data_IF_598720468590
#
_entry.id   IF_598720468590
#
_cell.length_a   1.000
_cell.length_b   1.000
_cell.length_c   1.000
_cell.angle_alpha   90.00
_cell.angle_beta   90.00
_cell.angle_gamma   90.00
#
_symmetry.space_group_name_H-M   'P 1'
#
loop_
_entity.id
_entity.type
_entity.pdbx_description
1 polymer ?
#
# COMPACT_ATOMS: atom_id res chain seq x y z
N UNK A 1 -7.94 48.00 40.95
CA UNK A 1 -6.96 46.80 41.27
C UNK A 1 -7.52 45.97 40.30
N UNK A 2 -6.62 45.65 38.99
CA UNK A 2 -5.70 44.50 38.18
C UNK A 2 -7.15 43.25 37.94
N UNK A 3 -7.55 43.44 36.72
CA UNK A 3 -8.11 42.44 35.98
C UNK A 3 -7.36 41.73 35.16
N UNK A 4 -7.36 40.32 35.92
CA UNK A 4 -6.36 38.93 35.00
C UNK A 4 -7.88 38.48 33.87
N UNK A 5 -8.11 38.35 33.04
CA UNK A 5 -8.30 37.59 32.15
C UNK A 5 -7.56 36.27 31.73
N UNK A 6 -7.06 35.18 32.21
CA UNK A 6 -6.17 34.57 32.03
C UNK A 6 -6.80 33.12 30.52
N UNK A 7 -7.24 33.60 29.39
CA UNK A 7 -7.56 32.64 27.92
C UNK A 7 -6.27 32.53 27.33
N UNK A 8 -5.42 31.54 27.46
CA UNK A 8 -4.82 31.18 26.04
C UNK A 8 -4.69 29.70 26.08
N UNK A 9 -5.38 28.65 25.69
CA UNK A 9 -5.27 27.15 25.27
C UNK A 9 -5.02 26.49 24.14
N UNK A 10 -3.97 26.82 23.69
CA UNK A 10 -3.47 26.35 22.42
C UNK A 10 -4.48 25.88 21.27
N UNK A 11 -4.36 26.65 20.06
CA UNK A 11 -4.74 26.06 18.81
C UNK A 11 -3.44 25.20 18.15
N UNK A 12 -2.46 24.28 18.35
CA UNK A 12 -1.61 24.01 18.00
C UNK A 12 -1.46 22.39 16.73
N UNK A 13 -2.63 21.81 16.97
CA UNK A 13 -3.11 20.83 16.38
C UNK A 13 -2.97 20.19 14.86
N UNK A 14 -4.00 21.53 14.41
CA UNK A 14 -4.22 21.35 12.63
C UNK A 14 -2.82 21.09 11.69
N UNK A 15 -1.57 21.85 11.84
CA UNK A 15 -0.36 21.90 11.41
C UNK A 15 0.55 20.68 11.02
N UNK A 16 -0.23 20.00 12.33
CA UNK A 16 0.75 18.38 11.86
C UNK A 16 -0.07 17.43 11.02
N UNK A 17 -1.02 17.11 10.93
CA UNK A 17 -2.25 16.89 10.04
C UNK A 17 -2.00 17.01 8.33
N UNK A 18 -2.12 18.50 8.63
CA UNK A 18 -1.33 18.86 6.86
C UNK A 18 -0.26 18.41 6.05
N UNK A 19 0.65 18.43 6.98
CA UNK A 19 2.26 17.79 6.66
C UNK A 19 2.92 16.39 6.51
N UNK A 20 1.69 15.97 7.54
CA UNK A 20 1.53 14.12 7.07
C UNK A 20 1.01 14.14 5.69
N UNK A 21 -0.27 14.79 5.55
CA UNK A 21 -1.00 14.12 4.49
C UNK A 21 -0.34 14.66 3.19
N UNK A 22 0.23 15.88 2.89
CA UNK A 22 1.20 16.29 2.07
C UNK A 22 2.06 15.21 2.01
N UNK A 23 2.70 14.53 2.91
CA UNK A 23 4.22 13.63 2.89
C UNK A 23 3.18 12.79 1.97
N UNK A 24 2.20 11.85 2.37
CA UNK A 24 1.76 10.91 1.48
C UNK A 24 0.80 11.04 0.27
N UNK A 25 0.42 12.72 -0.15
CA UNK A 25 0.08 13.17 -1.64
C UNK A 25 1.06 12.53 -2.62
N UNK A 26 2.82 12.32 -2.45
CA UNK A 26 3.67 12.24 -3.26
C UNK A 26 3.56 10.92 -3.50
N UNK A 27 3.29 10.13 -2.73
CA UNK A 27 3.54 8.66 -2.80
C UNK A 27 1.86 7.73 -3.35
N UNK A 28 1.69 8.09 -4.56
CA UNK A 28 0.57 7.69 -5.47
C UNK A 28 0.32 6.68 -5.77
N UNK A 29 1.40 6.00 -5.68
CA UNK A 29 1.68 4.46 -5.83
C UNK A 29 1.42 3.55 -4.74
N UNK A 30 1.00 2.18 -5.14
CA UNK A 30 0.64 0.93 -4.22
C UNK A 30 1.73 -0.15 -4.57
N UNK A 31 2.37 -0.77 -3.21
CA UNK A 31 2.54 -1.65 -3.99
C UNK A 31 2.64 -3.00 -2.77
N UNK A 32 1.98 -4.03 -3.10
CA UNK A 32 2.42 -5.20 -2.71
C UNK A 32 3.12 -5.93 -2.65
N UNK A 33 3.81 -6.56 -1.45
CA UNK A 33 5.40 -7.48 -1.14
C UNK A 33 4.55 -8.44 -1.09
N UNK A 34 4.78 -9.48 -1.91
CA UNK A 34 4.06 -10.84 -1.24
C UNK A 34 5.43 -12.10 -0.72
N UNK A 35 6.55 -11.47 -0.68
CA UNK A 35 7.91 -12.25 -0.09
C UNK A 35 9.20 -11.69 -0.67
N UNK A 36 9.40 -11.84 0.56
CA UNK A 36 11.02 -11.40 0.00
C UNK A 36 12.24 -12.47 0.84
N UNK A 37 13.63 -12.56 0.48
CA UNK A 37 14.93 -13.10 0.58
C UNK A 37 15.66 -12.30 1.30
N UNK A 38 16.20 -11.84 2.66
CA UNK A 38 16.97 -10.97 2.86
C UNK A 38 18.10 -11.18 4.10
N UNK A 39 18.79 -10.86 3.98
CA UNK A 39 20.14 -10.96 5.14
C UNK A 39 20.29 -9.11 5.92
N UNK A 40 20.08 -9.20 7.31
CA UNK A 40 20.33 -8.25 8.02
C UNK A 40 22.02 -8.40 8.95
N UNK A 41 21.99 -7.48 8.58
CA UNK A 41 23.75 -6.55 8.64
C UNK A 41 23.27 -6.03 10.27
N UNK A 42 24.17 -6.34 11.31
CA UNK A 42 24.62 -6.23 12.36
C UNK A 42 26.08 -5.00 12.53
N UNK A 43 26.23 -4.19 13.20
CA UNK A 43 27.26 -3.51 13.87
C UNK A 43 26.99 -3.25 15.40
N UNK A 44 27.57 -3.83 16.70
CA UNK A 44 27.99 -3.75 17.82
C UNK A 44 26.51 -4.37 18.60
N UNK A 45 26.08 -5.70 17.91
CA UNK A 45 25.02 -6.48 18.39
C UNK A 45 23.31 -5.11 17.77
N UNK A 46 23.36 -4.27 16.87
CA UNK A 46 22.35 -3.49 16.43
C UNK A 46 22.03 -3.70 14.73
N UNK A 47 20.95 -3.44 15.00
CA UNK A 47 20.84 -3.83 13.12
C UNK A 47 21.01 -2.79 12.72
N UNK A 48 21.93 -2.77 11.41
CA UNK A 48 21.63 -1.33 10.90
C UNK A 48 21.03 -1.49 9.45
N UNK A 49 21.29 -2.22 8.72
CA UNK A 49 20.71 -2.66 7.31
C UNK A 49 20.57 -3.78 6.60
N UNK A 50 19.21 -3.57 6.28
CA UNK A 50 18.42 -5.35 5.48
C UNK A 50 18.57 -5.02 4.34
N UNK A 51 19.37 -6.28 3.48
CA UNK A 51 19.40 -6.49 2.09
C UNK A 51 19.22 -7.64 1.44
N UNK A 52 17.97 -7.69 0.42
CA UNK A 52 17.77 -8.48 -0.36
C UNK A 52 17.17 -8.59 -1.30
N UNK A 53 16.44 -9.53 -1.58
CA UNK A 53 15.55 -9.47 -3.15
C UNK A 53 14.06 -9.79 -3.10
N UNK A 54 13.05 -9.87 -3.43
CA UNK A 54 11.20 -10.11 -3.63
C UNK A 54 10.61 -9.78 -5.14
N UNK A 55 9.61 -10.11 -4.06
CA UNK A 55 8.53 -10.17 -5.32
C UNK A 55 7.24 -9.41 -4.79
N UNK A 56 6.85 -8.66 -6.02
CA UNK A 56 5.88 -7.64 -5.69
C UNK A 56 4.58 -7.49 -7.06
N UNK A 57 3.34 -6.84 -6.48
CA UNK A 57 2.86 -6.07 -7.55
C UNK A 57 2.70 -4.39 -7.50
N UNK A 58 3.49 -3.34 -8.23
CA UNK A 58 2.84 -1.67 -8.32
C UNK A 58 1.34 -1.98 -9.11
N UNK A 59 0.47 -1.29 -8.25
CA UNK A 59 -0.68 -0.67 -8.85
C UNK A 59 -0.34 1.06 -9.10
N UNK A 60 -0.92 0.93 -10.31
CA UNK A 60 -0.38 2.35 -10.91
C UNK A 60 -1.81 3.00 -12.12
N UNK A 61 -2.29 3.81 -11.60
CA UNK A 61 -3.23 3.86 -12.86
C UNK A 61 -4.30 2.76 -13.13
N UNK A 62 -4.71 2.00 -11.98
CA UNK A 62 -5.35 1.05 -11.82
C UNK A 62 -5.06 -0.48 -12.73
N UNK A 63 -3.48 -0.30 -12.98
CA UNK A 63 -2.78 -1.01 -13.37
C UNK A 63 -2.08 -2.12 -12.41
N UNK A 64 -2.49 -3.18 -12.25
CA UNK A 64 -1.39 -4.28 -11.69
C UNK A 64 -0.35 -4.52 -12.81
N UNK A 65 0.74 -4.66 -12.12
CA UNK A 65 2.13 -5.01 -12.57
C UNK A 65 3.19 -5.89 -11.67
N UNK A 66 3.28 -7.01 -12.09
CA UNK A 66 4.84 -7.67 -11.53
C UNK A 66 5.95 -7.15 -11.36
N UNK A 67 6.63 -7.28 -10.53
CA UNK A 67 8.03 -7.00 -10.01
C UNK A 67 8.75 -7.54 -9.21
N UNK A 68 9.52 -7.91 -10.00
CA UNK A 68 11.11 -8.73 -8.97
C UNK A 68 11.77 -7.16 -8.13
N UNK A 69 12.09 -7.42 -7.10
CA UNK A 69 13.13 -5.60 -6.68
C UNK A 69 14.16 -6.59 -5.72
N UNK A 70 15.30 -5.83 -5.81
CA UNK A 70 16.07 -5.82 -4.32
C UNK A 70 16.01 -4.53 -3.90
N UNK A 71 16.63 -4.94 -2.69
CA UNK A 71 16.25 -3.86 -1.43
C UNK A 71 17.63 -3.22 -0.55
N UNK A 72 17.82 -2.40 -0.60
CA UNK A 72 18.80 -1.99 0.66
C UNK A 72 17.81 -0.86 1.40
N UNK A 73 17.27 -1.61 2.89
CA UNK A 73 16.47 -0.60 4.20
C UNK A 73 17.34 -0.82 5.12
N UNK A 74 16.75 0.26 5.85
CA UNK A 74 17.75 0.35 7.57
C UNK A 74 17.42 -0.85 8.21
N UNK A 75 15.83 -1.00 7.96
CA UNK A 75 15.34 -2.57 8.59
C UNK A 75 15.07 -3.35 7.68
N UNK A 76 14.48 -4.71 8.31
CA UNK A 76 13.61 -5.43 8.10
C UNK A 76 13.14 -5.10 6.87
N UNK A 77 12.77 -5.41 5.37
CA UNK A 77 11.58 -5.21 5.04
C UNK A 77 9.64 -5.82 5.10
N UNK A 78 9.10 -5.29 5.40
CA UNK A 78 7.84 -5.97 5.27
C UNK A 78 7.26 -6.62 4.37
N UNK A 79 6.64 -7.71 4.59
CA UNK A 79 5.84 -8.24 3.49
C UNK A 79 4.40 -7.58 3.99
N UNK A 80 3.52 -7.39 2.50
CA UNK A 80 1.92 -6.90 2.91
C UNK A 80 1.19 -8.22 3.57
N UNK A 81 0.52 -7.50 4.28
CA UNK A 81 -0.31 -8.68 5.40
C UNK A 81 -1.77 -8.90 4.19
N UNK A 82 -2.60 -9.96 3.92
CA UNK A 82 -3.74 -10.05 3.33
C UNK A 82 -3.62 -9.05 2.21
N UNK A 83 -3.77 -8.19 1.76
CA UNK A 83 -4.15 -7.56 0.52
C UNK A 83 -3.92 -5.94 0.91
N UNK A 84 -3.36 -5.72 1.79
CA UNK A 84 -2.77 -4.20 1.97
C UNK A 84 -1.47 -4.22 1.50
N UNK A 85 -1.61 -2.53 1.12
CA UNK A 85 -0.44 -2.49 0.28
C UNK A 85 0.46 -1.11 1.08
N UNK A 86 1.67 -0.82 0.27
CA UNK A 86 2.65 0.24 1.26
C UNK A 86 2.86 1.41 -0.32
N UNK A 87 2.39 2.38 0.82
CA UNK A 87 2.84 3.78 -0.62
C UNK A 87 3.81 3.77 -1.08
N UNK A 88 3.92 3.99 -2.37
CA UNK A 88 5.24 4.25 -3.42
C UNK A 88 5.28 5.45 -4.06
N UNK A 89 6.38 5.75 -4.52
CA UNK A 89 6.58 6.65 -5.59
C UNK A 89 8.11 6.11 -6.35
N UNK A 90 7.59 7.02 -7.96
CA UNK A 90 9.36 6.32 -8.67
C UNK A 90 10.29 7.51 -8.26
N UNK A 91 11.09 6.99 -8.06
CA UNK A 91 12.20 7.48 -7.98
C UNK A 91 13.19 7.69 -9.14
N UNK A 92 13.30 6.84 -10.03
CA UNK A 92 13.33 6.23 -11.42
C UNK A 92 12.07 5.61 -12.76
N UNK A 93 11.57 5.67 -13.57
CA UNK A 93 10.20 5.22 -13.85
C UNK A 93 10.55 4.09 -14.12
N UNK A 94 9.90 2.48 -13.55
CA UNK A 94 10.91 1.20 -14.38
C UNK A 94 12.01 0.67 -14.19
N UNK A 95 12.34 1.90 -12.78
CA UNK A 95 14.07 1.04 -12.56
C UNK A 95 13.87 1.36 -11.31
N UNK A 96 13.63 2.68 -10.27
CA UNK A 96 14.16 2.39 -9.01
C UNK A 96 12.33 3.23 -8.27
N UNK A 97 12.22 2.43 -7.02
CA UNK A 97 10.92 3.10 -6.29
C UNK A 97 11.44 3.46 -5.06
N UNK A 98 10.84 4.61 -4.34
CA UNK A 98 10.52 4.90 -2.66
C UNK A 98 9.82 4.48 -2.00
N UNK A 99 9.83 3.19 -1.08
CA UNK A 99 8.77 2.99 -0.65
C UNK A 99 8.53 3.24 1.25
N UNK A 100 6.76 3.63 1.43
CA UNK A 100 6.85 3.87 2.27
C UNK A 100 6.28 2.72 3.35
N UNK A 101 7.37 2.19 4.50
CA UNK A 101 6.81 1.44 5.40
C UNK A 101 6.76 1.76 6.76
N UNK A 102 6.07 1.31 7.51
CA UNK A 102 5.54 1.94 8.41
C UNK A 102 6.55 1.73 9.61
N UNK A 103 6.60 2.64 10.32
CA UNK A 103 8.04 2.42 11.82
C UNK A 103 7.24 0.94 12.66
N UNK A 104 7.66 0.39 13.38
CA UNK A 104 7.08 -0.71 14.46
C UNK A 104 6.84 0.13 15.55
N UNK A 105 5.40 0.14 16.25
CA UNK A 105 5.12 0.46 17.06
C UNK A 105 4.82 1.95 17.14
N UNK A 106 4.98 3.00 15.92
CA UNK A 106 4.76 4.42 15.61
C UNK A 106 3.41 4.60 14.58
N UNK A 107 1.88 4.43 14.78
CA UNK A 107 1.54 4.99 13.39
C UNK A 107 1.29 5.95 13.17
N UNK A 108 2.19 6.54 12.82
CA UNK A 108 2.04 8.19 12.18
C UNK A 108 3.50 8.17 11.67
N UNK A 109 4.65 6.97 11.52
CA UNK A 109 5.74 7.67 11.28
C UNK A 109 6.37 6.44 9.74
N UNK A 110 6.83 6.83 8.80
CA UNK A 110 6.97 5.95 8.09
C UNK A 110 8.93 6.16 7.77
N UNK A 111 9.47 4.98 7.46
CA UNK A 111 10.65 5.08 6.74
C UNK A 111 10.95 4.69 5.29
N UNK A 112 11.40 5.29 4.91
CA UNK A 112 12.17 5.00 3.10
C UNK A 112 12.81 4.37 2.90
N UNK A 113 12.49 3.09 2.21
CA UNK A 113 13.37 1.44 1.47
C UNK A 113 13.46 2.08 0.22
N UNK A 114 14.59 2.37 -0.72
CA UNK A 114 14.79 1.95 -1.34
C UNK A 114 15.02 0.69 -2.33
N UNK A 115 13.95 0.55 -3.62
CA UNK A 115 13.67 -0.78 -4.32
C UNK A 115 14.29 -0.78 -5.64
N UNK A 116 15.08 -1.17 -6.09
CA UNK A 116 15.58 -1.05 -7.51
C UNK A 116 14.80 -2.39 -8.38
N UNK A 117 14.10 -1.95 -9.13
CA UNK A 117 12.70 -3.16 -9.80
C UNK A 117 13.30 -3.33 -11.16
N UNK A 118 12.15 -4.38 -11.34
CA UNK A 118 12.32 -5.38 -12.79
C UNK A 118 11.02 -5.61 -12.68
N UNK A 119 10.24 -4.53 -13.85
CA UNK A 119 8.90 -4.70 -14.10
C UNK A 119 8.51 -6.05 -15.16
N UNK A 120 7.68 -6.66 -14.92
CA UNK A 120 7.17 -7.75 -15.16
C UNK A 120 5.74 -7.44 -16.18
N UNK A 121 5.09 -8.04 -17.37
CA UNK A 121 4.43 -8.11 -18.24
C UNK A 121 2.98 -9.03 -17.33
N UNK A 122 3.32 -9.47 -16.59
CA UNK A 122 1.99 -10.41 -15.78
C UNK A 122 1.78 -9.78 -14.00
N UNK A 123 1.00 -10.28 -13.60
CA UNK A 123 0.87 -9.47 -12.05
C UNK A 123 1.14 -10.81 -11.25
N UNK A 124 1.61 -10.64 -10.14
CA UNK A 124 1.70 -12.11 -9.30
C UNK A 124 0.78 -12.12 -8.40
N UNK A 125 0.06 -13.40 -8.32
CA UNK A 125 -1.25 -13.72 -7.36
C UNK A 125 -0.64 -15.05 -6.51
N UNK A 126 -1.47 -14.27 -5.20
CA UNK A 126 -1.42 -15.58 -4.23
C UNK A 126 -2.46 -16.67 -3.99
N UNK A 127 -2.53 -17.53 -4.55
CA UNK A 127 -3.58 -18.97 -3.89
C UNK A 127 -3.10 -19.95 -3.02
N UNK A 128 -3.77 -20.04 -2.20
CA UNK A 128 -3.20 -21.09 -1.11
C UNK A 128 -2.59 -21.00 -0.83
N UNK A 129 -1.78 -19.83 -0.52
CA UNK A 129 -0.20 -19.78 0.11
C UNK A 129 0.98 -19.66 -1.22
N UNK A 130 0.66 -20.31 -2.23
CA UNK A 130 1.08 -19.86 -3.32
C UNK A 130 1.74 -19.05 -3.95
N UNK A 131 2.58 -18.78 -4.56
CA UNK A 131 2.81 -17.58 -5.63
C UNK A 131 2.78 -17.56 -6.84
N UNK A 132 1.62 -17.51 -8.01
CA UNK A 132 1.85 -18.29 -8.90
C UNK A 132 1.57 -16.48 -9.74
N UNK A 133 1.33 -16.86 -11.09
CA UNK A 133 1.20 -15.63 -12.09
C UNK A 133 -0.06 -15.44 -12.47
N UNK A 134 -0.38 -14.17 -13.69
CA UNK A 134 -1.45 -14.45 -14.10
C UNK A 134 -1.59 -13.20 -15.04
N UNK A 135 -1.81 -13.18 -16.22
CA UNK A 135 -2.25 -11.89 -17.18
C UNK A 135 -2.55 -10.83 -16.51
N UNK A 136 -1.67 -9.07 -16.40
CA UNK A 136 -2.53 -8.13 -15.83
C UNK A 136 -3.67 -7.79 -16.12
N UNK A 137 -4.53 -8.17 -17.29
CA UNK A 137 -5.85 -8.07 -17.27
C UNK A 137 -6.52 -8.85 -16.72
N UNK A 138 -6.88 -10.08 -16.72
CA UNK A 138 -6.91 -10.80 -15.84
C UNK A 138 -7.32 -10.71 -14.74
N UNK A 139 -5.93 -10.30 -13.87
CA UNK A 139 -5.83 -9.44 -12.20
C UNK A 139 -6.85 -8.71 -12.35
N UNK A 140 -6.55 -7.58 -13.25
CA UNK A 140 -7.64 -6.19 -13.35
C UNK A 140 -8.95 -6.53 -13.40
N UNK A 141 -9.11 -7.47 -14.27
CA UNK A 141 -10.86 -8.40 -13.69
C UNK A 141 -11.16 -8.95 -12.64
N UNK A 142 -10.52 -9.59 -12.37
CA UNK A 142 -10.45 -9.48 -10.71
C UNK A 142 -10.71 -8.61 -9.49
N UNK A 143 -9.95 -7.49 -10.31
CA UNK A 143 -9.61 -6.37 -8.80
C UNK A 143 -11.18 -5.48 -9.26
N UNK A 144 -11.83 -5.19 -10.16
CA UNK A 144 -12.90 -4.94 -10.78
C UNK A 144 -14.15 -5.15 -10.32
N UNK A 145 -13.88 -7.05 -10.48
CA UNK A 145 -15.10 -7.60 -9.48
C UNK A 145 -15.25 -7.38 -8.21
N UNK A 146 -13.72 -7.76 -7.67
CA UNK A 146 -13.98 -7.36 -6.05
C UNK A 146 -13.82 -6.22 -5.54
N UNK A 147 -14.14 -5.49 -5.95
CA UNK A 147 -14.03 -4.17 -5.64
C UNK A 147 -12.75 -3.61 -4.99
N UNK A 148 -11.97 -4.44 -5.59
CA UNK A 148 -10.21 -3.98 -4.94
C UNK A 148 -9.65 -3.23 -5.81
N UNK A 149 -9.29 -1.85 -5.28
CA UNK A 149 -8.69 -0.60 -5.32
C UNK A 149 -7.49 -0.31 -4.37
N UNK A 150 -6.23 -0.73 -4.41
CA UNK A 150 -5.40 -0.22 -3.46
C UNK A 150 -5.46 1.23 -3.38
N UNK A 151 -5.05 2.05 -4.35
CA UNK A 151 -4.42 3.57 -5.09
C UNK A 151 -5.59 4.52 -4.04
N UNK A 152 -7.33 4.01 -4.49
CA UNK A 152 -8.10 4.57 -3.63
C UNK A 152 -8.11 4.19 -1.94
N UNK A 153 -7.35 3.47 -1.68
CA UNK A 153 -7.65 3.20 0.41
C UNK A 153 -8.50 1.58 -0.10
N UNK A 154 -8.86 0.91 -1.14
CA UNK A 154 -9.79 0.02 -0.80
C UNK A 154 -8.65 -1.49 -1.02
N UNK A 155 -8.18 -1.89 0.26
CA UNK A 155 -7.27 -2.90 0.60
C UNK A 155 -8.20 -4.46 0.51
N UNK A 156 -9.42 -4.05 0.54
CA UNK A 156 -9.59 -5.59 1.20
C UNK A 156 -10.73 -5.92 0.21
N UNK A 157 -10.51 -7.05 -0.82
CA UNK A 157 -11.30 -7.33 -2.08
C UNK A 157 -13.15 -7.94 -1.26
N UNK A 158 -14.08 -7.51 -1.64
CA UNK A 158 -15.54 -7.87 -1.36
C UNK A 158 -15.85 -9.22 -1.74
N UNK A 159 -15.68 -10.49 -0.61
CA UNK A 159 -15.57 -11.73 -0.93
C UNK A 159 -17.39 -12.22 -1.92
N UNK A 160 -17.58 -11.50 -1.65
CA UNK A 160 -18.95 -11.51 -2.77
C UNK A 160 -19.79 -10.24 -3.50
N UNK A 161 -18.95 -9.74 -4.88
CA UNK A 161 -19.51 -8.30 -5.47
C UNK A 161 -21.33 -8.24 -5.46
N UNK A 162 -21.36 -7.45 -5.21
CA UNK A 162 -23.20 -7.12 -5.12
C UNK A 162 -23.82 -7.19 -6.20
N UNK A 163 -24.28 -8.43 -6.85
CA UNK A 163 -24.91 -8.34 -7.83
C UNK A 163 -25.88 -7.41 -8.57
N UNK A 164 -24.83 -6.83 -10.16
CA UNK A 164 -25.48 -5.35 -10.58
C UNK A 164 -27.44 -5.35 -10.62
N UNK A 165 -27.90 -6.76 -10.22
CA UNK A 165 -29.46 -6.57 -10.89
C UNK A 165 -30.10 -6.39 -9.25
N UNK A 166 -29.15 -6.54 -8.02
CA UNK A 166 -29.95 -5.93 -6.91
C UNK A 166 -30.33 -4.40 -6.73
N UNK A 167 -30.21 -3.82 -7.63
CA UNK A 167 -30.25 -2.39 -7.62
C UNK A 167 -31.47 -1.96 -8.29
N UNK A 168 -32.15 -2.78 -9.68
CA UNK A 168 -33.39 -2.63 -10.48
C UNK A 168 -34.27 -3.12 -9.57
N UNK A 169 -34.58 -3.83 -8.26
CA UNK A 169 -35.76 -4.67 -8.00
C UNK A 169 -36.66 -4.24 -7.27
N UNK A 170 -36.83 -2.69 -7.31
CA UNK A 170 -38.04 -2.31 -7.07
C UNK A 170 -39.24 -2.09 -7.70
N UNK A 171 -40.02 -3.28 -8.16
CA UNK A 171 -41.41 -3.21 -9.05
C UNK A 171 -42.20 -3.65 -8.10
N UNK A 172 -43.22 -2.33 -8.50
CA UNK A 172 -44.05 -2.17 -7.48
C UNK A 172 -45.18 -3.81 -8.05
N UNK A 173 -45.77 -4.32 -6.79
CA UNK A 173 -46.83 -5.45 -6.61
C UNK A 173 -48.31 -4.63 -6.96
N UNK A 174 -49.21 -5.87 -8.07
CA UNK A 174 -50.20 -5.44 -8.20
C UNK A 174 -51.31 -5.93 -7.39
N UNK A 175 -52.14 -4.98 -6.88
CA UNK A 175 -53.02 -5.70 -5.91
C UNK A 175 -54.27 -6.21 -6.89
N UNK A 176 -54.56 -7.51 -5.92
CA UNK A 176 -55.60 -8.28 -6.33
C UNK A 176 -56.86 -8.36 -5.32
#
# INVERSE_FOLDING_TARGET
>A
MVRWTFAAIIVLTAAFSAAQNKQLADYQLRIHIFRRSETTFYHMRVAEEAKGEGRANLFENGQPRGMDFQFNCAHQLQTSSGFETFPAKWKKPNQELEVLLPEFGKSDKYEKCKLEVQMKDFAYVQRNGALGTEPTESFKQWMVKHDYDPEHGKNTPMPNPPNPQSANGAQPTPAH
#
